data_IF_626017740705
#
_entry.id   IF_626017740705
#
_cell.length_a   1.000
_cell.length_b   1.000
_cell.length_c   1.000
_cell.angle_alpha   90.00
_cell.angle_beta   90.00
_cell.angle_gamma   90.00
#
_symmetry.space_group_name_H-M   'P 1'
#
loop_
_entity.id
_entity.type
_entity.pdbx_description
1 polymer ?
#
# COMPACT_ATOMS: atom_id res chain seq x y z
N UNK A 1 -1.47 -16.11 -2.67
CA UNK A 1 -2.03 -16.51 -2.41
C UNK A 1 -3.40 -16.29 -2.61
N UNK A 2 -3.69 -15.02 -2.33
CA UNK A 2 -5.10 -14.87 -2.73
C UNK A 2 -5.84 -14.54 -4.80
N UNK A 3 -4.43 -14.40 -5.39
CA UNK A 3 -4.84 -14.60 -6.35
C UNK A 3 -4.90 -15.44 -6.98
N UNK A 4 -3.95 -16.51 -6.50
CA UNK A 4 -3.96 -17.98 -6.81
C UNK A 4 -5.66 -18.61 -6.93
N UNK A 5 -5.80 -18.32 -5.35
CA UNK A 5 -7.34 -18.54 -4.96
C UNK A 5 -8.28 -18.48 -5.51
N UNK A 6 -8.28 -17.09 -6.39
CA UNK A 6 -9.26 -16.22 -7.25
C UNK A 6 -8.89 -16.96 -8.85
N UNK A 7 -7.67 -17.16 -9.06
CA UNK A 7 -7.22 -18.35 -10.55
C UNK A 7 -7.89 -19.28 -10.38
N UNK A 8 -8.12 -19.72 -9.41
CA UNK A 8 -8.03 -21.93 -9.57
C UNK A 8 -10.15 -21.77 -9.53
N UNK A 9 -10.42 -20.56 -8.36
CA UNK A 9 -12.13 -20.12 -8.56
C UNK A 9 -12.73 -19.81 -9.97
N UNK A 10 -11.73 -19.24 -10.56
CA UNK A 10 -11.90 -18.49 -12.04
C UNK A 10 -12.04 -19.89 -13.14
N UNK A 11 -10.75 -20.55 -13.42
CA UNK A 11 -10.71 -21.78 -13.93
C UNK A 11 -11.95 -22.89 -13.64
N UNK A 12 -12.23 -22.86 -12.14
CA UNK A 12 -13.29 -24.51 -11.90
C UNK A 12 -14.81 -23.44 -11.88
N UNK A 13 -15.27 -22.51 -11.61
CA UNK A 13 -16.36 -21.44 -12.28
C UNK A 13 -16.37 -20.95 -13.24
N UNK A 14 -16.87 -21.42 -14.68
CA UNK A 14 -17.30 -20.91 -15.82
C UNK A 14 -17.68 -19.11 -15.75
N UNK A 15 -18.15 -18.85 -14.96
CA UNK A 15 -19.16 -17.46 -14.95
C UNK A 15 -18.20 -16.32 -14.48
N UNK A 16 -16.89 -16.13 -14.84
CA UNK A 16 -16.33 -14.98 -14.38
C UNK A 16 -15.49 -14.35 -15.81
N UNK A 17 -15.74 -13.52 -16.11
CA UNK A 17 -15.31 -13.02 -17.65
C UNK A 17 -14.02 -12.04 -17.20
N UNK A 18 -13.28 -12.61 -16.14
CA UNK A 18 -11.88 -12.69 -16.02
C UNK A 18 -10.81 -12.62 -17.12
N UNK A 19 -10.35 -11.38 -17.16
CA UNK A 19 -8.94 -10.94 -18.69
C UNK A 19 -8.19 -11.75 -17.86
N UNK A 20 -8.13 -12.75 -18.49
CA UNK A 20 -6.70 -13.78 -18.12
C UNK A 20 -5.48 -12.75 -18.33
N UNK A 21 -5.57 -12.00 -19.46
CA UNK A 21 -4.26 -11.09 -19.63
C UNK A 21 -4.02 -9.84 -18.94
N UNK A 22 -5.02 -9.38 -17.98
CA UNK A 22 -4.90 -8.50 -16.95
C UNK A 22 -4.45 -9.67 -15.22
N UNK A 23 -5.08 -10.49 -15.60
CA UNK A 23 -5.07 -11.05 -14.20
C UNK A 23 -3.11 -11.86 -14.68
N UNK A 24 -2.49 -12.27 -15.17
CA UNK A 24 -1.08 -12.70 -15.59
C UNK A 24 -0.40 -11.52 -16.01
N UNK A 25 -0.64 -10.45 -15.67
CA UNK A 25 -0.26 -9.04 -15.94
C UNK A 25 0.11 -8.82 -14.53
N UNK A 26 -0.52 -9.06 -13.59
CA UNK A 26 -0.94 -8.74 -11.98
C UNK A 26 -0.09 -9.57 -11.36
N UNK A 27 0.03 -10.25 -11.68
CA UNK A 27 0.92 -11.81 -11.27
C UNK A 27 2.48 -11.42 -11.38
N UNK A 28 2.91 -11.17 -12.79
CA UNK A 28 3.76 -11.29 -12.67
C UNK A 28 4.22 -9.54 -12.13
N UNK A 29 3.62 -8.95 -12.52
CA UNK A 29 4.00 -7.46 -11.68
C UNK A 29 4.55 -7.60 -10.53
N UNK A 30 3.12 -8.20 -9.73
CA UNK A 30 3.65 -8.72 -8.05
C UNK A 30 5.17 -9.74 -7.74
N UNK A 31 5.06 -10.19 -8.68
CA UNK A 31 5.98 -11.32 -8.09
C UNK A 31 7.28 -10.93 -8.86
N UNK A 32 7.36 -9.76 -9.94
CA UNK A 32 8.92 -8.82 -10.43
C UNK A 32 8.96 -7.99 -9.20
N UNK A 33 7.58 -7.13 -8.70
CA UNK A 33 8.44 -6.29 -7.66
C UNK A 33 8.44 -6.98 -6.12
N UNK A 34 8.19 -7.97 -6.32
CA UNK A 34 8.61 -8.27 -4.75
C UNK A 34 9.95 -9.21 -4.57
N UNK A 35 10.57 -9.28 -6.12
CA UNK A 35 11.66 -9.77 -6.03
C UNK A 35 12.73 -8.90 -6.05
N UNK A 36 12.26 -7.47 -6.91
CA UNK A 36 12.91 -6.30 -6.32
C UNK A 36 13.15 -5.84 -5.24
N UNK A 37 12.06 -5.74 -4.69
CA UNK A 37 12.14 -5.59 -2.80
C UNK A 37 13.20 -6.12 -2.31
N UNK A 38 13.37 -7.44 -2.72
CA UNK A 38 14.34 -8.34 -1.74
C UNK A 38 15.76 -7.63 -1.94
N UNK A 39 15.96 -6.50 -2.92
CA UNK A 39 17.60 -6.23 -3.74
C UNK A 39 17.65 -4.35 -3.14
N UNK A 40 15.98 -3.97 -2.82
CA UNK A 40 16.08 -2.13 -2.38
C UNK A 40 15.20 -2.24 -1.93
N UNK A 41 14.70 -0.98 -0.61
CA UNK A 41 13.80 -0.97 -0.24
C UNK A 41 12.73 0.28 -0.53
N UNK A 42 13.40 1.00 -2.06
CA UNK A 42 12.87 1.73 -2.69
C UNK A 42 11.96 1.00 -3.97
N UNK A 43 12.26 -0.37 -3.51
CA UNK A 43 11.10 -0.98 -4.58
C UNK A 43 9.89 -1.23 -4.04
N UNK A 44 10.04 -1.30 -2.58
CA UNK A 44 8.88 -2.01 -2.19
C UNK A 44 7.24 -0.60 -2.32
N UNK A 45 7.37 0.31 -3.07
CA UNK A 45 6.52 0.78 -3.33
C UNK A 45 5.64 1.20 -4.89
N UNK A 46 6.68 0.14 -5.26
CA UNK A 46 6.12 -0.52 -6.70
C UNK A 46 5.39 -1.97 -6.18
N UNK A 47 5.64 -2.09 -5.17
CA UNK A 47 4.57 -3.59 -5.23
C UNK A 47 3.21 -3.46 -4.10
N UNK A 48 3.29 -2.32 -3.63
CA UNK A 48 2.06 -1.81 -3.15
C UNK A 48 1.00 -1.49 -4.27
N UNK A 49 0.92 -1.32 -5.22
CA UNK A 49 -0.40 -0.71 -6.23
C UNK A 49 -0.80 -1.93 -6.75
N UNK A 50 0.05 -3.33 -6.87
CA UNK A 50 -0.04 -4.84 -6.94
C UNK A 50 -0.93 -5.58 -5.92
N UNK A 51 -0.37 -5.44 -4.37
CA UNK A 51 -0.57 -5.55 -3.58
C UNK A 51 -2.36 -5.42 -3.21
N UNK A 52 -2.41 -4.03 -3.29
CA UNK A 52 -3.64 -3.24 -2.91
C UNK A 52 -4.74 -4.03 -3.63
N UNK A 53 -4.90 -4.14 -4.80
CA UNK A 53 -5.98 -4.82 -6.25
C UNK A 53 -5.99 -6.17 -5.32
N UNK A 54 -4.61 -7.05 -5.35
CA UNK A 54 -5.07 -8.59 -4.51
C UNK A 54 -5.44 -8.42 -3.12
N UNK A 55 -5.36 -7.33 -2.53
CA UNK A 55 -5.74 -7.54 -1.22
C UNK A 55 -7.46 -7.07 -1.43
N UNK A 56 -7.36 -6.11 -1.82
CA UNK A 56 -9.22 -5.79 -2.10
C UNK A 56 -9.96 -7.09 -2.73
N UNK A 57 -9.39 -7.51 -3.69
CA UNK A 57 -9.88 -8.93 -4.20
C UNK A 57 -10.23 -9.81 -3.42
N UNK A 58 -9.04 -10.35 -2.17
CA UNK A 58 -9.14 -10.81 -1.00
C UNK A 58 -10.46 -10.67 0.05
N UNK A 59 -10.45 -9.48 0.35
CA UNK A 59 -11.44 -8.90 1.36
C UNK A 59 -12.81 -9.04 0.68
N UNK A 60 -12.70 -8.79 -0.15
CA UNK A 60 -14.15 -9.04 -0.97
C UNK A 60 -14.82 -10.43 -1.17
N UNK A 61 -13.75 -11.16 -1.08
CA UNK A 61 -14.08 -12.78 -1.31
C UNK A 61 -14.71 -13.36 -0.27
N UNK A 62 -13.77 -12.56 1.04
CA UNK A 62 -13.79 -12.77 2.72
C UNK A 62 -14.89 -12.41 3.06
N UNK A 63 -15.39 -10.87 2.58
CA UNK A 63 -17.11 -10.54 2.64
C UNK A 63 -18.10 -11.42 2.49
N UNK A 64 -17.79 -11.56 0.98
CA UNK A 64 -19.10 -12.88 0.67
C UNK A 64 -19.36 -14.11 1.43
N UNK A 65 -18.15 -14.97 1.48
CA UNK A 65 -18.03 -16.11 2.50
C UNK A 65 -18.88 -15.75 3.75
N UNK A 66 -17.86 -14.96 4.67
CA UNK A 66 -18.67 -14.36 5.72
C UNK A 66 -19.96 -14.34 5.62
N UNK A 67 -20.16 -13.21 5.15
CA UNK A 67 -21.84 -12.41 5.23
C UNK A 67 -22.69 -13.95 4.46
N UNK A 68 -22.32 -14.46 4.08
CA UNK A 68 -23.31 -15.49 3.43
C UNK A 68 -23.36 -16.72 4.16
N UNK A 69 -22.18 -16.93 5.40
CA UNK A 69 -22.16 -17.35 6.72
C UNK A 69 -23.01 -17.36 7.67
N UNK A 70 -23.14 -15.91 8.02
CA UNK A 70 -23.36 -15.08 9.09
C UNK A 70 -25.05 -15.22 9.05
N UNK A 71 -25.55 -14.91 7.41
CA UNK A 71 -27.14 -15.13 7.21
C UNK A 71 -27.88 -16.54 7.38
N UNK A 72 -27.08 -17.79 7.06
CA UNK A 72 -27.58 -19.04 6.59
C UNK A 72 -27.52 -19.86 7.93
N UNK A 73 -26.02 -19.28 8.67
CA UNK A 73 -25.93 -19.99 9.97
C UNK A 73 -26.17 -19.77 10.93
N UNK A 74 -26.81 -18.18 11.39
CA UNK A 74 -27.08 -17.24 12.39
C UNK A 74 -28.44 -16.76 12.12
N UNK A 75 -28.72 -16.57 10.77
CA UNK A 75 -30.68 -16.22 10.28
C UNK A 75 -29.82 -14.91 10.24
N UNK A 76 -29.14 -14.20 10.30
CA UNK A 76 -28.58 -12.52 10.20
C UNK A 76 -29.20 -11.89 9.42
N UNK A 77 -29.97 -10.84 9.32
CA UNK A 77 -30.25 -9.95 8.71
C UNK A 77 -29.09 -9.63 7.94
N UNK A 78 -29.07 -9.47 6.29
CA UNK A 78 -28.00 -9.34 5.49
C UNK A 78 -27.68 -7.75 5.84
N UNK A 79 -28.35 -7.28 5.69
CA UNK A 79 -27.58 -5.41 6.08
C UNK A 79 -26.89 -5.31 7.07
N UNK A 80 -27.60 -5.80 8.51
CA UNK A 80 -26.91 -6.17 9.75
C UNK A 80 -25.31 -7.21 9.61
N UNK A 81 -25.56 -7.99 8.78
CA UNK A 81 -24.19 -8.71 8.58
C UNK A 81 -23.01 -8.14 7.81
N UNK A 82 -23.34 -7.51 6.86
CA UNK A 82 -23.00 -6.13 5.63
C UNK A 82 -22.80 -5.32 7.11
N UNK A 83 -23.50 -4.46 7.39
CA UNK A 83 -22.61 -3.49 8.32
C UNK A 83 -21.52 -4.17 9.39
N UNK A 84 -22.06 -5.67 10.21
CA UNK A 84 -21.06 -5.81 10.89
C UNK A 84 -19.30 -6.16 10.21
N UNK A 85 -19.46 -6.58 8.92
CA UNK A 85 -18.07 -6.79 8.46
C UNK A 85 -17.64 -5.88 8.26
N UNK A 86 -18.48 -4.38 7.44
CA UNK A 86 -18.06 -3.23 7.70
C UNK A 86 -17.20 -2.68 8.85
N UNK A 87 -17.59 -2.79 9.85
CA UNK A 87 -16.68 -2.51 10.85
C UNK A 87 -15.95 -3.24 11.40
N UNK A 88 -16.13 -4.25 11.72
CA UNK A 88 -14.79 -5.50 11.37
C UNK A 88 -13.42 -4.92 10.24
N UNK A 89 -13.62 -4.92 9.52
CA UNK A 89 -12.65 -4.36 8.42
C UNK A 89 -11.90 -2.71 9.13
N UNK A 90 -12.92 -2.33 8.92
CA UNK A 90 -12.25 -0.69 9.77
C UNK A 90 -11.83 -1.14 11.20
N UNK A 91 -12.22 -2.11 12.38
CA UNK A 91 -11.35 -2.43 13.26
C UNK A 91 -9.76 -2.65 12.72
N UNK A 92 -9.99 -3.66 11.62
CA UNK A 92 -8.31 -4.24 11.25
C UNK A 92 -7.43 -3.10 10.94
N UNK A 93 -8.03 -1.89 10.65
CA UNK A 93 -7.19 -0.93 10.29
C UNK A 93 -6.66 0.05 11.02
N UNK A 94 -7.02 -0.13 12.26
CA UNK A 94 -7.12 0.81 13.45
C UNK A 94 -4.79 0.28 13.77
N UNK A 95 -4.37 -0.99 13.59
CA UNK A 95 -3.71 -1.29 13.85
C UNK A 95 -1.94 -0.72 12.88
N UNK A 96 -2.85 -0.70 11.36
CA UNK A 96 -1.95 0.26 10.49
C UNK A 96 -1.81 1.52 10.63
N UNK A 97 -3.17 1.86 11.34
CA UNK A 97 -3.03 3.65 11.54
C UNK A 97 -2.09 3.73 12.64
N UNK A 98 -2.03 2.96 13.95
CA UNK A 98 -1.00 3.45 14.67
C UNK A 98 0.50 3.16 14.58
N UNK A 99 0.67 2.13 13.59
CA UNK A 99 1.93 2.34 12.95
C UNK A 99 2.42 3.05 12.34
N UNK A 100 1.49 3.80 11.33
CA UNK A 100 1.45 4.66 10.25
C UNK A 100 2.15 5.88 11.46
N UNK A 101 1.29 6.57 12.56
CA UNK A 101 1.51 7.30 13.02
C UNK A 101 2.15 7.06 14.13
N UNK A 102 3.10 6.43 14.37
CA UNK A 102 4.31 6.06 15.13
C UNK A 102 5.67 6.59 14.60
N UNK A 103 5.24 5.90 12.90
CA UNK A 103 7.18 6.18 11.96
C UNK A 103 6.38 7.63 11.92
N UNK A 104 5.89 8.15 11.33
CA UNK A 104 5.30 10.01 11.18
C UNK A 104 6.18 10.40 12.09
N UNK A 105 5.42 10.22 13.25
CA UNK A 105 6.24 11.31 14.40
C UNK A 105 7.48 11.11 15.25
N UNK A 106 8.21 9.95 14.52
CA UNK A 106 9.51 9.62 14.77
C UNK A 106 10.33 9.77 13.43
N UNK A 107 9.84 10.41 12.63
CA UNK A 107 10.63 10.82 11.63
C UNK A 107 11.51 12.22 12.22
N UNK A 108 13.02 12.12 11.56
CA UNK A 108 13.78 13.18 11.92
C UNK A 108 13.89 13.94 10.94
N UNK A 109 13.24 15.46 10.54
CA UNK A 109 13.91 15.91 9.82
C UNK A 109 15.13 16.44 9.06
N UNK A 110 15.45 15.93 7.56
CA UNK A 110 16.64 16.37 7.16
C UNK A 110 17.10 17.11 7.27
N UNK A 111 16.56 18.44 7.19
CA UNK A 111 16.91 19.56 7.16
C UNK A 111 16.39 20.16 8.98
N UNK A 112 17.15 21.04 9.47
CA UNK A 112 17.29 21.77 10.83
C UNK A 112 17.28 23.20 10.27
N UNK A 113 16.82 24.02 11.64
CA UNK A 113 17.14 25.52 11.73
C UNK A 113 18.24 25.68 11.12
N UNK A 114 19.54 25.30 11.67
CA UNK A 114 20.92 25.87 11.26
C UNK A 114 21.27 25.24 9.77
N UNK A 115 20.87 24.33 9.15
CA UNK A 115 20.63 24.38 7.82
C UNK A 115 19.70 25.39 6.88
N UNK A 116 18.65 26.00 7.40
CA UNK A 116 17.93 26.63 6.99
C UNK A 116 18.62 28.20 6.97
N UNK A 117 19.18 28.37 7.77
CA UNK A 117 19.44 29.75 8.60
C UNK A 117 20.80 29.73 7.54
N UNK A 118 21.45 28.47 7.39
CA UNK A 118 23.01 29.30 6.72
C UNK A 118 22.55 29.00 5.48
N UNK A 119 21.77 28.08 4.54
CA UNK A 119 20.91 28.50 3.61
C UNK A 119 20.99 29.58 2.93
N UNK A 120 19.84 30.30 3.52
CA UNK A 120 19.67 31.68 3.93
C UNK A 120 20.19 33.00 4.12
N UNK A 121 20.93 32.46 4.57
CA UNK A 121 22.31 33.57 4.72
C UNK A 121 23.06 33.53 3.53
N UNK A 122 23.63 32.48 2.60
CA UNK A 122 23.95 32.23 1.70
C UNK A 122 23.68 32.99 0.31
N UNK A 123 22.29 32.78 0.54
CA UNK A 123 21.54 33.09 -0.62
C UNK A 123 21.51 34.95 -0.59
N UNK A 124 21.80 35.16 0.54
CA UNK A 124 21.15 36.74 0.96
C UNK A 124 22.50 37.52 0.92
N UNK A 125 23.67 36.72 1.12
CA UNK A 125 24.91 37.70 1.39
C UNK A 125 26.19 36.98 0.07
N UNK A 126 26.03 35.97 -0.75
CA UNK A 126 26.41 35.62 -1.63
C UNK A 126 26.93 36.57 -2.72
N UNK A 127 27.65 36.54 -3.79
CA UNK A 127 27.71 37.31 -4.79
C UNK A 127 26.77 35.96 -5.61
N UNK A 128 25.82 36.67 -7.12
CA UNK A 128 25.19 35.70 -7.54
C UNK A 128 25.60 34.94 -8.05
N UNK A 129 26.98 34.81 -8.47
CA UNK A 129 27.95 33.94 -9.62
C UNK A 129 28.80 33.16 -8.80
N UNK A 130 28.77 33.52 -7.22
CA UNK A 130 29.85 32.57 -6.17
C UNK A 130 29.41 31.03 -6.09
N UNK A 131 30.73 30.21 -6.36
CA UNK A 131 30.52 28.57 -6.81
C UNK A 131 30.40 28.19 -5.33
N UNK A 132 29.46 27.44 -4.94
CA UNK A 132 29.59 26.62 -3.65
C UNK A 132 29.75 25.45 -4.00
N UNK A 133 30.95 24.96 -3.21
CA UNK A 133 30.88 23.17 -3.56
C UNK A 133 30.73 22.45 -1.82
N UNK A 134 30.54 21.62 -2.43
CA UNK A 134 29.45 20.41 -1.11
C UNK A 134 29.83 19.35 -1.44
N UNK A 135 29.32 18.25 -0.81
CA UNK A 135 28.96 16.85 -1.49
C UNK A 135 27.77 16.48 -2.08
N UNK A 136 27.47 15.50 -2.58
CA UNK A 136 26.56 15.69 -3.83
C UNK A 136 25.40 15.43 -2.84
N UNK A 137 25.21 15.17 -1.77
CA UNK A 137 23.85 14.96 -0.90
C UNK A 137 23.26 16.20 -0.81
N UNK A 138 23.90 17.64 -0.54
CA UNK A 138 23.59 18.48 -0.65
C UNK A 138 23.38 19.32 -2.04
N UNK A 139 23.71 19.02 -3.31
CA UNK A 139 23.50 19.99 -4.44
C UNK A 139 21.93 20.51 -4.90
N UNK A 140 21.10 19.85 -4.07
CA UNK A 140 19.63 20.21 -4.72
C UNK A 140 18.76 21.04 -3.55
#
# INVERSE_FOLDING_TARGET
VPIAARLIIALVLEDYDISLEATLLMILWFLATLYASTKGIRWILLLVPAFAVAFGACVAAAHFYATGFLTKSLQINKKIANALMIVILCFLLLSTWSAARVTALNEIPSMSDAWYNALDKINREAAPDAIITSWWDFGH
#
